data_IF_799480622487
#
_entry.id   IF_799480622487
#
_cell.length_a   1.000
_cell.length_b   1.000
_cell.length_c   1.000
_cell.angle_alpha   90.00
_cell.angle_beta   90.00
_cell.angle_gamma   90.00
#
_symmetry.space_group_name_H-M   'P 1'
#
loop_
_entity.id
_entity.type
_entity.pdbx_description
1 polymer ?
#
# COMPACT_ATOMS: atom_id res chain seq x y z
N UNK A 1 31.44 1.83 -13.07
CA UNK A 1 30.05 2.05 -13.91
C UNK A 1 29.94 3.41 -13.69
N UNK A 2 29.82 4.29 -14.64
CA UNK A 2 29.19 5.80 -15.23
C UNK A 2 28.01 5.50 -14.70
N UNK A 3 27.26 6.36 -14.02
CA UNK A 3 25.82 5.86 -13.32
C UNK A 3 25.15 6.31 -14.99
N UNK A 4 24.54 5.70 -15.51
CA UNK A 4 23.61 5.86 -16.53
C UNK A 4 22.68 6.26 -16.50
N UNK A 5 22.38 7.42 -16.55
CA UNK A 5 20.88 8.83 -15.94
C UNK A 5 20.00 8.81 -17.17
N UNK A 6 20.56 8.16 -18.08
CA UNK A 6 19.10 8.09 -19.31
C UNK A 6 18.50 7.44 -19.41
N UNK A 7 17.71 7.42 -19.88
CA UNK A 7 16.79 6.21 -19.83
C UNK A 7 16.88 5.32 -21.21
N UNK A 8 16.90 5.91 -22.42
CA UNK A 8 17.72 5.86 -23.56
C UNK A 8 19.07 4.86 -23.69
N UNK A 9 19.52 5.33 -23.11
CA UNK A 9 21.09 5.05 -22.90
C UNK A 9 20.90 3.85 -21.97
N UNK A 10 20.05 3.44 -20.92
CA UNK A 10 19.87 2.09 -20.12
C UNK A 10 19.90 1.00 -21.14
N UNK A 11 18.84 1.49 -22.08
CA UNK A 11 17.92 0.37 -22.99
C UNK A 11 19.08 -0.21 -23.97
N UNK A 12 19.76 0.63 -24.74
CA UNK A 12 20.68 0.91 -25.35
C UNK A 12 21.87 -0.22 -25.24
N UNK A 13 22.08 -0.07 -23.62
CA UNK A 13 23.40 -0.70 -23.02
C UNK A 13 22.74 -2.00 -22.80
N UNK A 14 21.54 -2.32 -22.33
CA UNK A 14 20.74 -3.56 -21.96
C UNK A 14 21.13 -4.60 -23.50
N UNK A 15 20.28 -3.75 -24.49
CA UNK A 15 20.30 -4.35 -25.88
C UNK A 15 21.36 -4.71 -26.69
N UNK A 16 22.75 -3.74 -25.91
CA UNK A 16 23.97 -4.19 -26.82
C UNK A 16 24.73 -5.24 -26.09
N UNK A 17 24.15 -5.51 -24.77
CA UNK A 17 24.93 -6.23 -23.99
C UNK A 17 23.77 -7.56 -23.87
N UNK A 18 22.75 -7.70 -24.83
CA UNK A 18 21.90 -9.11 -24.57
C UNK A 18 22.55 -10.57 -24.46
N UNK A 19 23.10 -10.82 -25.05
CA UNK A 19 24.23 -11.90 -24.57
C UNK A 19 24.52 -12.37 -22.98
N UNK A 20 24.98 -11.18 -22.74
CA UNK A 20 25.84 -11.25 -21.74
C UNK A 20 24.88 -11.32 -20.07
N UNK A 21 23.72 -10.22 -20.41
CA UNK A 21 22.69 -10.46 -19.41
C UNK A 21 21.92 -11.36 -18.90
N UNK A 22 21.95 -11.66 -17.60
CA UNK A 22 21.35 -12.71 -16.36
C UNK A 22 20.19 -12.41 -16.31
N UNK A 23 19.97 -13.25 -15.76
CA UNK A 23 18.25 -12.67 -15.54
C UNK A 23 17.81 -11.75 -13.77
N UNK A 24 19.18 -11.56 -13.44
CA UNK A 24 19.26 -10.48 -12.02
C UNK A 24 19.56 -9.09 -12.85
N UNK A 25 20.13 -9.27 -13.90
CA UNK A 25 20.21 -7.88 -14.61
C UNK A 25 18.93 -6.91 -15.44
N UNK A 26 18.32 -8.51 -15.91
CA UNK A 26 17.41 -7.87 -17.08
C UNK A 26 16.30 -7.53 -15.66
N UNK A 27 15.75 -7.37 -14.21
CA UNK A 27 15.36 -7.55 -13.42
C UNK A 27 15.61 -6.16 -12.86
N UNK A 28 16.58 -5.86 -12.52
CA UNK A 28 17.25 -4.90 -12.31
C UNK A 28 17.73 -3.43 -12.78
N UNK A 29 17.52 -3.53 -14.11
CA UNK A 29 17.13 -3.00 -15.32
C UNK A 29 16.01 -2.49 -15.29
N UNK A 30 15.09 -3.14 -15.35
CA UNK A 30 13.86 -2.88 -15.03
C UNK A 30 13.28 -2.03 -14.06
N UNK A 31 13.79 -2.28 -12.66
CA UNK A 31 13.85 -1.34 -12.07
C UNK A 31 14.01 -0.51 -11.44
N UNK A 32 15.52 -0.22 -12.82
CA UNK A 32 15.92 1.23 -12.56
C UNK A 32 15.50 1.93 -13.37
N UNK A 33 15.15 2.25 -14.59
CA UNK A 33 14.32 2.52 -15.63
C UNK A 33 13.72 3.77 -15.33
N UNK A 34 12.33 3.58 -13.88
CA UNK A 34 12.19 4.42 -13.64
C UNK A 34 12.50 5.80 -12.88
N UNK A 35 13.35 5.60 -12.84
CA UNK A 35 14.52 6.43 -11.88
C UNK A 35 15.22 7.65 -12.96
N UNK A 36 15.10 6.90 -14.23
CA UNK A 36 15.85 7.50 -15.49
C UNK A 36 15.39 8.53 -15.43
N UNK A 37 16.33 10.04 -16.62
CA UNK A 37 15.86 10.82 -17.04
C UNK A 37 15.06 10.47 -18.32
N UNK A 38 14.15 11.27 -18.33
CA UNK A 38 13.25 10.98 -19.93
C UNK A 38 12.82 10.22 -20.21
N UNK A 39 12.24 8.97 -18.87
CA UNK A 39 11.28 7.55 -18.86
C UNK A 39 10.28 7.73 -19.43
N UNK A 40 10.02 6.76 -21.21
CA UNK A 40 9.33 7.39 -22.06
C UNK A 40 8.53 5.44 -22.19
N UNK A 41 7.48 5.44 -22.01
CA UNK A 41 6.91 3.94 -21.88
C UNK A 41 6.56 4.09 -23.68
N UNK A 42 6.29 5.10 -24.65
CA UNK A 42 6.74 5.34 -26.13
C UNK A 42 7.83 4.57 -26.56
N UNK A 43 8.99 4.36 -26.13
CA UNK A 43 9.92 4.59 -26.86
C UNK A 43 10.20 3.03 -27.09
N UNK A 44 10.69 3.26 -28.91
CA UNK A 44 10.65 2.00 -29.52
C UNK A 44 11.71 0.80 -28.95
N UNK A 45 12.94 1.35 -28.24
CA UNK A 45 13.97 0.77 -27.53
C UNK A 45 13.36 -0.15 -26.34
N UNK A 46 12.13 0.83 -25.84
CA UNK A 46 11.77 -0.36 -24.72
C UNK A 46 10.59 -1.51 -25.05
N UNK A 47 10.15 -1.21 -26.65
CA UNK A 47 9.33 -2.43 -27.01
C UNK A 47 10.77 -3.55 -27.40
N UNK A 48 11.62 -3.01 -27.92
CA UNK A 48 12.61 -4.48 -28.51
C UNK A 48 12.92 -5.06 -27.25
N UNK A 49 13.44 -4.13 -25.80
CA UNK A 49 13.98 -4.77 -25.36
C UNK A 49 12.71 -5.53 -24.09
N UNK A 50 11.77 -5.25 -24.33
CA UNK A 50 10.88 -5.92 -23.74
C UNK A 50 10.28 -7.23 -24.60
N UNK A 51 10.61 -7.42 -25.89
CA UNK A 51 10.67 -8.32 -27.09
C UNK A 51 11.52 -9.19 -26.12
N UNK A 52 13.09 -8.86 -26.40
CA UNK A 52 13.67 -9.69 -25.51
C UNK A 52 13.84 -10.18 -23.93
N UNK A 53 13.53 -9.57 -23.64
CA UNK A 53 12.63 -10.48 -21.87
C UNK A 53 11.34 -10.92 -21.81
N UNK A 54 10.68 -11.01 -22.46
CA UNK A 54 9.31 -11.83 -23.01
C UNK A 54 9.88 -13.23 -23.69
N UNK A 55 10.59 -13.24 -24.70
CA UNK A 55 11.77 -14.41 -25.07
C UNK A 55 12.43 -15.05 -24.29
N UNK A 56 12.79 -14.70 -23.25
CA UNK A 56 13.66 -15.32 -22.01
C UNK A 56 12.85 -15.95 -21.08
N UNK A 57 11.09 -15.71 -20.85
CA UNK A 57 10.59 -15.96 -19.74
C UNK A 57 10.73 -17.43 -18.93
N UNK A 58 10.98 -18.20 -19.34
CA UNK A 58 11.12 -19.79 -19.32
C UNK A 58 12.71 -19.91 -19.04
N UNK A 59 13.77 -18.61 -18.75
CA UNK A 59 15.13 -18.48 -18.18
C UNK A 59 14.53 -18.04 -16.34
N UNK A 60 13.87 -17.80 -16.28
CA UNK A 60 13.22 -16.72 -14.76
C UNK A 60 12.80 -17.85 -14.10
N UNK A 61 12.65 -18.89 -14.63
CA UNK A 61 11.72 -20.14 -13.82
C UNK A 61 10.70 -19.46 -12.88
N UNK A 62 11.02 -19.82 -11.28
CA UNK A 62 9.99 -19.66 -10.62
C UNK A 62 9.97 -18.01 -9.76
N UNK A 63 11.17 -17.04 -10.44
CA UNK A 63 11.27 -16.08 -10.41
C UNK A 63 10.22 -14.92 -11.54
N UNK A 64 10.05 -15.63 -12.53
CA UNK A 64 9.12 -14.91 -13.83
C UNK A 64 8.07 -14.02 -12.81
N UNK A 65 7.72 -14.42 -11.86
CA UNK A 65 6.91 -13.35 -11.25
C UNK A 65 7.18 -11.89 -10.57
N UNK A 66 8.27 -11.65 -10.71
CA UNK A 66 9.30 -10.38 -10.45
C UNK A 66 9.73 -9.55 -11.64
N UNK A 67 9.50 -10.48 -12.83
CA UNK A 67 9.48 -9.66 -14.16
C UNK A 67 7.94 -8.65 -14.39
N UNK A 68 7.12 -9.59 -14.03
CA UNK A 68 5.68 -9.23 -14.12
C UNK A 68 5.75 -7.83 -13.10
N UNK A 69 6.22 -8.26 -12.03
CA UNK A 69 6.08 -7.30 -10.84
C UNK A 69 6.48 -6.01 -11.53
N UNK A 70 7.63 -6.10 -12.25
CA UNK A 70 8.45 -4.97 -12.39
C UNK A 70 7.54 -4.35 -13.94
N UNK A 71 7.65 -4.72 -14.48
CA UNK A 71 6.66 -4.85 -16.01
C UNK A 71 5.09 -3.68 -15.41
N UNK A 72 4.75 -4.31 -14.21
CA UNK A 72 3.64 -3.83 -13.59
C UNK A 72 3.76 -2.20 -12.80
N UNK A 73 5.37 -2.41 -12.12
CA UNK A 73 5.17 -1.12 -11.74
C UNK A 73 5.70 -0.19 -12.55
N UNK A 74 6.55 0.01 -14.12
CA UNK A 74 6.64 0.50 -14.95
C UNK A 74 5.34 1.11 -15.60
N UNK A 75 4.62 0.35 -15.51
CA UNK A 75 2.44 0.72 -16.46
C UNK A 75 2.72 -0.17 -17.66
N UNK A 76 3.79 -0.78 -18.25
CA UNK A 76 3.98 -1.24 -19.30
C UNK A 76 3.06 -2.61 -19.64
N UNK A 77 1.70 -2.07 -20.12
CA UNK A 77 0.90 -3.34 -20.37
C UNK A 77 1.01 -3.78 -21.43
N UNK A 78 1.74 -3.56 -22.73
CA UNK A 78 2.06 -4.61 -23.71
C UNK A 78 2.57 -5.55 -23.51
N UNK A 79 3.74 -5.77 -23.14
CA UNK A 79 4.34 -7.00 -22.19
C UNK A 79 3.70 -7.49 -21.12
N UNK A 80 2.85 -7.20 -20.71
CA UNK A 80 1.92 -7.80 -19.30
C UNK A 80 0.98 -8.50 -20.15
N UNK A 81 0.63 -8.10 -21.24
CA UNK A 81 -0.31 -8.49 -21.84
C UNK A 81 -0.16 -9.79 -22.75
N UNK A 82 1.52 -9.68 -23.06
CA UNK A 82 1.80 -10.73 -23.88
C UNK A 82 2.94 -12.10 -22.79
N UNK A 83 2.95 -11.45 -21.56
CA UNK A 83 3.52 -12.29 -20.45
C UNK A 83 2.12 -13.59 -20.08
N UNK A 84 0.65 -12.74 -20.16
CA UNK A 84 -0.04 -13.40 -19.49
C UNK A 84 -0.61 -14.57 -20.90
N UNK A 85 -0.64 -13.96 -22.11
CA UNK A 85 -1.18 -14.93 -22.82
C UNK A 85 0.23 -15.96 -23.51
N UNK A 86 1.23 -15.72 -22.98
CA UNK A 86 2.52 -16.93 -24.13
C UNK A 86 2.90 -17.44 -22.32
N UNK A 87 2.88 -17.23 -21.59
CA UNK A 87 3.52 -17.80 -20.27
C UNK A 87 2.32 -17.97 -19.24
N UNK A 88 1.45 -16.74 -18.50
CA UNK A 88 1.02 -17.20 -17.14
C UNK A 88 -0.34 -17.71 -17.04
N UNK A 89 -1.09 -18.04 -18.50
CA UNK A 89 -2.49 -18.31 -18.38
C UNK A 89 -2.25 -19.78 -18.04
N UNK A 90 -1.04 -20.77 -18.13
CA UNK A 90 -1.16 -21.98 -18.67
C UNK A 90 0.24 -22.68 -17.24
N UNK A 91 0.85 -21.85 -16.53
CA UNK A 91 1.31 -21.60 -15.45
C UNK A 91 1.18 -20.91 -13.97
N UNK A 92 -0.39 -20.64 -14.00
CA UNK A 92 -0.16 -20.33 -12.96
C UNK A 92 -0.70 -20.95 -11.64
N UNK A 93 -1.35 -22.21 -11.74
CA UNK A 93 -1.27 -23.67 -10.75
C UNK A 93 -0.45 -23.51 -9.78
N UNK A 94 1.03 -23.37 -10.94
CA UNK A 94 2.88 -24.02 -10.82
C UNK A 94 2.94 -22.81 -9.66
N UNK A 95 2.17 -21.20 -9.42
CA UNK A 95 2.66 -20.71 -8.71
C UNK A 95 1.98 -20.69 -7.34
N UNK A 96 3.17 -20.04 -6.19
CA UNK A 96 2.88 -20.24 -5.21
C UNK A 96 2.09 -18.97 -4.60
N UNK A 97 1.17 -19.11 -3.92
CA UNK A 97 0.17 -17.98 -3.29
C UNK A 97 1.19 -16.57 -3.02
N UNK A 98 2.46 -16.60 -2.44
CA UNK A 98 3.53 -15.51 -2.19
C UNK A 98 3.64 -14.39 -3.44
N UNK A 99 3.51 -15.16 -4.73
CA UNK A 99 3.83 -15.16 -6.03
C UNK A 99 3.02 -14.43 -6.30
N UNK A 100 1.80 -15.23 -6.40
CA UNK A 100 0.41 -14.47 -6.91
C UNK A 100 -0.39 -13.70 -6.42
N UNK A 101 0.01 -13.29 -5.14
CA UNK A 101 -0.13 -12.20 -4.27
C UNK A 101 0.99 -10.85 -4.93
N UNK A 102 1.72 -11.03 -4.94
CA UNK A 102 3.09 -9.94 -5.96
C UNK A 102 2.69 -9.77 -7.09
N UNK A 103 1.89 -10.57 -8.21
CA UNK A 103 1.37 -10.18 -9.09
C UNK A 103 0.12 -9.84 -9.42
N UNK A 104 -1.06 -10.07 -7.97
CA UNK A 104 -2.49 -10.16 -8.06
C UNK A 104 -2.98 -8.58 -8.71
N UNK A 105 -1.97 -7.62 -8.40
CA UNK A 105 -2.56 -6.00 -9.26
C UNK A 105 -2.59 -6.56 -10.42
N UNK A 106 -1.95 -7.38 -11.45
CA UNK A 106 -1.64 -7.39 -13.19
C UNK A 106 -2.87 -8.85 -13.42
N UNK A 107 -2.68 -9.54 -12.62
CA UNK A 107 -3.56 -11.16 -12.67
C UNK A 107 -4.75 -11.38 -11.48
N UNK A 108 -5.49 -10.32 -11.41
CA UNK A 108 -6.68 -10.29 -10.40
C UNK A 108 -7.79 -10.94 -10.62
N UNK A 109 -7.36 -12.34 -11.12
CA UNK A 109 -8.19 -13.54 -11.59
C UNK A 109 -7.96 -14.44 -10.67
N UNK A 110 -7.22 -14.51 -9.96
CA UNK A 110 -6.37 -15.88 -8.62
C UNK A 110 -6.55 -15.46 -7.16
N UNK A 111 -8.04 -16.52 -6.77
CA UNK A 111 -7.76 -16.64 -5.42
C UNK A 111 -7.88 -18.24 -4.96
N UNK A 112 -6.95 -18.69 -3.78
CA UNK A 112 -6.72 -19.81 -3.44
C UNK A 112 -6.96 -19.52 -1.48
N UNK A 113 -7.52 -20.64 -1.65
CA UNK A 113 -8.50 -20.55 -0.08
C UNK A 113 -7.75 -21.04 1.17
N UNK A 114 -7.03 -21.92 0.34
CA UNK A 114 -6.52 -22.52 1.92
C UNK A 114 -4.99 -22.02 2.07
N UNK A 115 -4.53 -21.29 3.37
CA UNK A 115 -3.28 -21.33 3.67
C UNK A 115 -2.68 -19.32 3.62
N UNK A 116 -3.39 -18.54 3.34
CA UNK A 116 -2.97 -17.27 3.49
C UNK A 116 -2.38 -16.52 4.52
N UNK A 117 -0.94 -16.17 4.58
CA UNK A 117 -1.04 -15.21 5.78
C UNK A 117 -1.56 -14.07 6.05
N UNK A 118 -1.70 -13.91 7.14
CA UNK A 118 -2.18 -11.84 7.51
C UNK A 118 -1.78 -11.21 6.20
N UNK A 119 -0.07 -11.27 6.08
CA UNK A 119 0.68 -10.59 5.11
C UNK A 119 -0.23 -10.27 3.61
N UNK A 120 -0.44 -12.04 3.02
CA UNK A 120 -1.01 -12.24 2.24
C UNK A 120 -2.26 -11.76 1.61
N UNK A 121 -3.32 -12.41 2.56
CA UNK A 121 -4.97 -11.70 2.69
C UNK A 121 -4.59 -10.38 2.57
N UNK A 122 -4.06 -9.31 3.16
CA UNK A 122 -3.85 -8.46 3.01
C UNK A 122 -3.59 -7.91 1.50
N UNK A 123 -2.44 -8.76 0.89
CA UNK A 123 -2.26 -7.68 -0.11
C UNK A 123 -2.95 -8.22 -1.32
N UNK A 124 -3.65 -9.15 -1.12
CA UNK A 124 -4.67 -9.75 -2.08
C UNK A 124 -5.99 -8.60 -2.35
N UNK A 125 -6.92 -8.37 -1.03
CA UNK A 125 -7.47 -7.86 -0.71
C UNK A 125 -7.60 -6.84 -1.04
N UNK A 126 -5.90 -5.67 -0.96
CA UNK A 126 -5.62 -4.55 -1.68
C UNK A 126 -5.21 -4.48 -3.21
N UNK A 127 -5.07 -5.81 -3.85
CA UNK A 127 -4.64 -5.80 -5.18
C UNK A 127 -6.43 -5.76 -5.51
N UNK A 128 -7.14 -6.34 -5.12
CA UNK A 128 -8.67 -6.20 -5.34
C UNK A 128 -9.56 -4.87 -5.56
N UNK A 129 -8.63 -4.20 -4.12
CA UNK A 129 -9.48 -2.75 -4.26
C UNK A 129 -8.70 -1.95 -4.96
N UNK A 130 -7.22 -1.93 -5.77
CA UNK A 130 -6.89 -1.10 -6.73
C UNK A 130 -7.27 -1.72 -7.91
N UNK A 131 -7.76 -2.48 -8.52
CA UNK A 131 -8.61 -2.62 -9.96
C UNK A 131 -10.36 -2.84 -9.66
N UNK A 132 -10.61 -2.43 -8.01
CA UNK A 132 -11.58 -1.99 -8.47
C UNK A 132 -12.87 -3.56 -8.08
N UNK A 133 -11.95 -4.76 -8.14
CA UNK A 133 -12.64 -5.68 -8.29
C UNK A 133 -13.49 -6.52 -7.06
N UNK A 134 -14.73 -6.79 -7.63
CA UNK A 134 -15.90 -6.82 -6.06
C UNK A 134 -16.04 -8.11 -7.25
N UNK A 135 -15.66 -9.49 -6.47
CA UNK A 135 -16.12 -10.62 -5.83
C UNK A 135 -16.09 -11.03 -4.77
N UNK A 136 -17.70 -10.82 -4.48
CA UNK A 136 -18.02 -11.08 -2.92
C UNK A 136 -17.29 -12.40 -1.69
N UNK A 137 -17.02 -13.37 -2.83
CA UNK A 137 -16.83 -14.75 -2.36
C UNK A 137 -15.38 -14.71 -1.90
N UNK A 138 -14.59 -14.46 -2.43
CA UNK A 138 -13.23 -14.06 -2.40
C UNK A 138 -12.82 -13.21 -1.38
N UNK A 139 -13.76 -11.78 -1.23
CA UNK A 139 -13.39 -10.55 -0.62
C UNK A 139 -14.22 -11.41 1.24
N UNK A 140 -15.32 -12.19 1.00
CA UNK A 140 -15.48 -12.57 2.41
C UNK A 140 -14.91 -13.59 2.71
N UNK A 141 -14.15 -14.56 2.32
CA UNK A 141 -13.09 -15.44 2.74
C UNK A 141 -11.88 -14.88 2.69
N UNK A 142 -11.15 -13.82 2.14
CA UNK A 142 -10.08 -13.33 3.03
C UNK A 142 -10.77 -12.39 3.53
N UNK A 143 -11.71 -11.67 3.66
CA UNK A 143 -12.11 -10.75 4.99
C UNK A 143 -12.39 -11.77 6.77
N UNK A 144 -12.85 -13.08 6.35
CA UNK A 144 -12.97 -13.98 7.42
C UNK A 144 -12.00 -14.55 8.34
N UNK A 145 -10.55 -14.65 7.21
CA UNK A 145 -9.05 -14.85 7.52
C UNK A 145 -8.27 -13.83 8.52
N UNK A 146 -8.66 -12.52 7.97
CA UNK A 146 -8.37 -11.61 8.76
C UNK A 146 -8.90 -11.09 10.52
N UNK A 147 -10.30 -10.97 10.03
CA UNK A 147 -11.35 -11.08 11.61
C UNK A 147 -10.44 -12.10 12.44
N UNK A 148 -10.71 -13.19 11.75
CA UNK A 148 -10.03 -14.49 13.08
C UNK A 148 -8.31 -14.17 13.06
N UNK A 149 -8.02 -14.06 12.23
CA UNK A 149 -6.57 -13.31 13.03
C UNK A 149 -6.27 -12.36 13.90
N UNK A 150 -7.29 -11.08 13.61
CA UNK A 150 -7.38 -10.14 14.76
C UNK A 150 -7.59 -10.20 15.66
N UNK A 151 -9.30 -11.02 15.95
CA UNK A 151 -10.12 -11.18 17.31
C UNK A 151 -8.55 -12.63 17.64
N UNK A 152 -8.28 -13.37 17.15
CA UNK A 152 -7.17 -14.45 17.93
C UNK A 152 -5.98 -13.36 18.92
N UNK A 153 -5.95 -12.70 17.81
CA UNK A 153 -4.20 -11.85 18.49
C UNK A 153 -4.90 -10.78 19.66
N UNK A 154 -6.19 -10.21 19.61
CA UNK A 154 -6.62 -9.23 20.34
C UNK A 154 -6.86 -9.90 21.81
N UNK A 155 -7.04 -11.72 21.61
CA UNK A 155 -7.86 -12.48 22.74
C UNK A 155 -6.45 -12.75 23.10
N UNK A 156 -5.37 -13.33 22.84
CA UNK A 156 -4.20 -13.36 23.59
C UNK A 156 -3.63 -12.16 24.23
N UNK A 157 -3.80 -11.27 23.81
CA UNK A 157 -3.21 -9.59 24.17
C UNK A 157 -4.22 -9.30 25.57
N UNK A 158 -5.13 -9.68 25.41
CA UNK A 158 -6.59 -9.55 26.64
C UNK A 158 -5.97 -10.45 28.05
N UNK A 159 -5.57 -11.66 27.63
CA UNK A 159 -5.36 -12.57 28.52
C UNK A 159 -3.86 -13.30 28.59
N UNK A 160 -3.13 -12.59 28.71
CA UNK A 160 -1.32 -13.15 28.90
C UNK A 160 -1.14 -14.43 29.44
N UNK A 161 -2.12 -14.57 30.72
CA UNK A 161 -1.97 -16.07 31.11
C UNK A 161 -2.50 -17.38 30.23
N UNK A 162 -3.62 -16.92 29.19
CA UNK A 162 -4.21 -18.22 28.36
C UNK A 162 -3.33 -18.85 27.60
N UNK A 163 -3.48 -19.88 26.98
CA UNK A 163 -2.76 -20.43 25.75
C UNK A 163 -2.81 -19.82 24.82
N UNK A 164 -1.34 -19.53 23.75
CA UNK A 164 -1.73 -19.27 22.40
C UNK A 164 -2.90 -20.47 21.24
N UNK A 165 -3.59 -19.81 20.97
CA UNK A 165 -4.33 -20.76 19.72
C UNK A 165 -3.04 -20.96 18.17
N UNK A 166 -3.81 -21.79 17.80
CA UNK A 166 -2.99 -22.38 16.57
C UNK A 166 -2.71 -21.12 15.58
N UNK A 167 -3.74 -19.64 15.31
CA UNK A 167 -3.70 -18.22 15.04
C UNK A 167 -2.66 -17.87 15.50
N UNK A 168 -2.87 -17.18 16.60
CA UNK A 168 -2.14 -16.20 17.61
C UNK A 168 -0.72 -16.67 17.24
N UNK A 169 -0.32 -17.80 18.01
CA UNK A 169 0.77 -18.39 17.85
C UNK A 169 1.56 -18.32 16.42
N UNK A 170 1.21 -17.81 15.50
CA UNK A 170 1.96 -17.60 14.09
C UNK A 170 2.52 -15.89 14.56
N UNK A 171 1.98 -15.35 15.09
CA UNK A 171 2.36 -13.82 15.08
C UNK A 171 2.91 -13.39 16.72
N UNK A 172 2.52 -14.18 17.83
CA UNK A 172 3.11 -13.68 19.07
C UNK A 172 4.06 -15.07 19.79
N UNK A 173 5.63 -14.44 20.20
CA UNK A 173 5.27 -15.37 21.24
C UNK A 173 4.98 -15.70 22.39
N UNK A 174 5.46 -16.55 23.74
CA UNK A 174 5.05 -17.20 24.45
C UNK A 174 4.69 -15.79 25.29
N UNK A 175 6.04 -15.09 25.28
CA UNK A 175 5.63 -14.00 26.15
C UNK A 175 4.78 -12.66 25.85
N UNK A 176 3.66 -13.00 24.77
CA UNK A 176 3.06 -11.87 23.61
C UNK A 176 3.78 -11.31 23.13
N UNK A 177 4.93 -10.77 23.33
CA UNK A 177 6.27 -10.42 22.04
C UNK A 177 5.81 -10.93 20.26
N UNK A 178 5.34 -9.56 19.84
CA UNK A 178 5.20 -9.47 18.74
C UNK A 178 6.71 -10.61 17.37
N UNK A 179 6.47 -11.74 16.60
CA UNK A 179 7.49 -11.93 15.69
C UNK A 179 7.97 -10.72 14.92
N UNK A 180 7.03 -10.33 14.57
CA UNK A 180 6.88 -9.40 13.39
C UNK A 180 5.97 -8.16 13.38
N UNK A 181 6.26 -6.95 13.04
CA UNK A 181 5.10 -5.71 13.30
C UNK A 181 4.20 -5.62 12.45
N UNK A 182 2.55 -6.58 12.23
CA UNK A 182 1.70 -6.82 11.51
C UNK A 182 0.90 -5.07 11.41
N UNK A 183 1.08 -4.31 11.86
CA UNK A 183 -0.13 -3.09 11.70
C UNK A 183 0.05 -2.75 10.46
N UNK A 184 0.97 -2.41 9.38
CA UNK A 184 1.10 -2.66 8.38
C UNK A 184 0.22 -2.98 6.70
N UNK A 185 0.03 -4.19 7.63
CA UNK A 185 -0.78 -5.44 6.56
C UNK A 185 -2.33 -4.84 7.28
N UNK A 186 -2.70 -5.32 8.74
CA UNK A 186 -3.73 -4.55 8.91
C UNK A 186 -4.29 -3.33 8.85
N UNK A 187 -3.14 -2.45 8.52
CA UNK A 187 -4.27 -1.03 8.02
C UNK A 187 -4.27 -0.86 6.64
N UNK A 188 -3.60 -1.78 5.51
CA UNK A 188 -3.80 -2.21 4.46
C UNK A 188 -4.88 -2.90 4.20
N UNK A 189 -4.99 -3.58 5.05
CA UNK A 189 -6.67 -4.62 4.54
C UNK A 189 -8.03 -3.80 5.28
N UNK A 190 -7.74 -2.82 6.13
CA UNK A 190 -8.91 -2.31 6.32
C UNK A 190 -9.12 -0.87 5.62
N UNK A 191 -8.51 -0.47 4.76
CA UNK A 191 -8.51 0.60 3.76
C UNK A 191 -8.91 -0.24 2.32
N UNK A 192 -8.27 -1.31 2.37
CA UNK A 192 -8.60 -2.66 1.40
C UNK A 192 -10.49 -2.72 1.32
N UNK A 193 -10.52 -3.26 2.57
CA UNK A 193 -12.38 -3.56 2.66
C UNK A 193 -12.66 -2.11 2.40
N UNK A 194 -12.60 -1.25 3.27
CA UNK A 194 -13.13 0.36 3.06
C UNK A 194 -13.64 0.69 1.51
N UNK A 195 -12.89 0.31 0.15
CA UNK A 195 -13.26 -0.06 -1.03
C UNK A 195 -13.47 -1.28 -1.61
N UNK A 196 -13.49 -2.06 -1.13
CA UNK A 196 -14.43 -3.52 -1.73
C UNK A 196 -15.79 -3.12 -1.44
N UNK A 197 -16.15 -2.79 0.19
CA UNK A 197 -17.27 -3.08 0.96
C UNK A 197 -17.71 -1.94 1.47
N UNK A 198 -17.85 -0.98 0.99
CA UNK A 198 -17.95 0.43 1.58
C UNK A 198 -19.25 0.73 2.37
N UNK A 199 -20.17 -0.10 1.83
CA UNK A 199 -21.54 -0.03 2.68
C UNK A 199 -21.12 -0.89 3.95
N UNK A 200 -19.92 -1.47 3.73
CA UNK A 200 -20.26 -2.79 5.14
C UNK A 200 -19.80 -1.97 6.34
N UNK A 201 -19.99 -0.70 6.98
CA UNK A 201 -19.27 0.00 8.26
C UNK A 201 -19.09 -0.67 9.27
N UNK A 202 -19.85 -1.68 9.51
CA UNK A 202 -19.66 -2.15 10.95
C UNK A 202 -18.65 -3.27 10.85
N UNK A 203 -17.85 -3.59 9.89
CA UNK A 203 -16.65 -4.38 9.70
C UNK A 203 -15.97 -3.76 9.37
N UNK A 204 -16.28 -2.61 8.97
CA UNK A 204 -14.55 -1.73 8.62
C UNK A 204 -14.34 -1.12 9.98
N UNK A 205 -15.81 -0.32 10.36
CA UNK A 205 -15.47 -0.23 12.11
C UNK A 205 -14.42 -0.74 13.06
N UNK A 206 -15.24 -2.40 13.11
CA UNK A 206 -14.73 -3.37 13.83
C UNK A 206 -13.31 -3.57 13.42
N UNK A 207 -12.58 -3.57 12.42
CA UNK A 207 -11.10 -3.76 11.53
C UNK A 207 -10.56 -2.89 12.43
N UNK A 208 -11.40 -1.29 12.16
CA UNK A 208 -10.12 -0.48 12.82
C UNK A 208 -9.96 -0.85 14.41
N UNK A 209 -11.39 -1.06 15.14
CA UNK A 209 -11.12 -1.35 16.57
C UNK A 209 -10.31 -2.04 16.92
N UNK A 210 -10.09 -3.28 16.40
CA UNK A 210 -9.11 -4.33 16.69
C UNK A 210 -7.33 -3.81 16.31
N UNK A 211 -7.98 -3.35 15.51
CA UNK A 211 -6.55 -3.12 14.97
C UNK A 211 -5.51 -2.02 16.05
N UNK A 212 -6.46 -0.69 16.24
CA UNK A 212 -5.97 -0.23 17.50
C UNK A 212 -5.93 -0.49 18.62
N UNK A 213 -6.24 -1.10 19.05
CA UNK A 213 -6.34 -2.22 20.55
C UNK A 213 -5.33 -3.30 20.08
N UNK A 214 -4.90 -3.75 18.93
CA UNK A 214 -3.95 -4.62 19.09
C UNK A 214 -2.60 -3.63 19.03
N UNK A 215 -2.23 -2.51 18.56
CA UNK A 215 -1.31 -1.40 18.34
C UNK A 215 -1.23 -1.01 20.10
N UNK A 216 -2.34 -1.00 20.68
CA UNK A 216 -1.72 -0.38 21.99
C UNK A 216 -2.00 -1.74 23.05
N UNK A 217 -2.37 -2.80 22.76
CA UNK A 217 -1.92 -3.90 23.62
C UNK A 217 -0.31 -4.81 23.67
N UNK A 218 -0.29 -4.50 21.91
CA UNK A 218 0.96 -5.21 21.78
C UNK A 218 1.75 -3.87 21.87
N UNK A 219 1.70 -2.92 21.93
CA UNK A 219 2.98 -1.54 21.83
C UNK A 219 3.12 -1.56 20.70
N UNK A 220 2.70 -2.02 19.40
CA UNK A 220 3.31 -1.46 17.94
C UNK A 220 2.68 -0.39 17.28
N UNK A 221 3.63 0.76 17.18
CA UNK A 221 4.05 1.59 16.05
C UNK A 221 2.92 1.44 14.98
N UNK A 222 2.33 2.41 14.94
CA UNK A 222 1.46 2.75 13.15
C UNK A 222 2.29 3.73 12.88
N UNK A 223 2.98 3.39 11.51
CA UNK A 223 3.68 4.39 10.55
C UNK A 223 2.69 5.34 10.29
N UNK A 224 3.36 6.65 9.21
CA UNK A 224 2.61 7.26 8.66
C UNK A 224 1.47 6.85 8.02
N UNK A 225 1.82 6.14 6.71
CA UNK A 225 1.57 5.48 5.61
C UNK A 225 0.06 4.28 6.42
N UNK A 226 0.14 3.47 7.51
CA UNK A 226 -0.77 3.01 8.02
C UNK A 226 -1.87 3.87 8.67
N UNK A 227 -1.17 5.03 9.18
CA UNK A 227 -2.27 6.04 9.67
C UNK A 227 -2.88 6.73 8.86
N UNK A 228 -2.87 7.39 7.54
CA UNK A 228 -3.26 7.77 6.20
C UNK A 228 -4.00 7.03 6.01
N UNK A 229 -3.97 4.88 5.69
CA UNK A 229 -4.66 4.23 5.76
C UNK A 229 -5.87 4.03 5.97
N UNK A 230 -5.84 4.41 7.55
CA UNK A 230 -6.89 4.34 8.53
C UNK A 230 -7.85 5.43 8.28
N UNK A 231 -7.64 6.71 8.11
CA UNK A 231 -7.99 8.04 8.08
C UNK A 231 -8.93 7.59 6.54
N UNK A 232 -8.19 7.22 5.58
CA UNK A 232 -8.99 6.93 4.29
C UNK A 232 -10.02 5.90 4.69
N UNK A 233 -9.90 4.90 5.61
CA UNK A 233 -10.64 3.96 5.62
C UNK A 233 -11.64 4.19 6.04
N UNK A 234 -11.95 5.02 7.12
CA UNK A 234 -12.80 6.13 8.06
C UNK A 234 -13.85 6.81 6.76
N UNK A 235 -13.13 7.39 6.19
CA UNK A 235 -13.95 8.60 5.57
C UNK A 235 -14.63 7.66 4.23
N UNK A 236 -14.20 6.68 3.70
CA UNK A 236 -15.23 5.70 2.81
C UNK A 236 -16.18 5.07 3.38
N UNK A 237 -15.70 4.44 4.62
CA UNK A 237 -16.57 3.58 5.03
C UNK A 237 -18.19 4.81 6.23
N UNK A 238 -17.57 6.04 5.61
CA UNK A 238 -18.34 7.10 6.89
C UNK A 238 -18.82 6.72 8.26
N UNK A 239 -17.37 6.40 8.44
CA UNK A 239 -17.11 6.47 10.60
C UNK A 239 -16.83 7.28 11.05
N UNK A 240 -17.48 7.86 11.93
CA UNK A 240 -17.20 9.12 12.62
C UNK A 240 -17.55 8.70 13.96
N UNK A 241 -17.83 7.36 14.48
CA UNK A 241 -17.63 7.18 15.99
C UNK A 241 -16.71 7.75 16.82
N UNK A 242 -16.98 8.26 17.85
CA UNK A 242 -16.33 9.39 18.61
C UNK A 242 -15.07 8.28 19.37
N UNK A 243 -15.30 7.01 19.75
CA UNK A 243 -14.10 6.42 20.34
C UNK A 243 -12.64 5.88 19.70
N UNK A 244 -13.39 5.70 18.12
CA UNK A 244 -12.47 5.57 17.08
C UNK A 244 -11.64 6.67 16.50
N UNK A 245 -12.29 7.86 16.26
CA UNK A 245 -11.74 9.17 15.88
C UNK A 245 -11.20 9.70 17.00
N UNK A 246 -11.24 9.44 18.60
CA UNK A 246 -10.09 9.94 19.51
C UNK A 246 -8.86 8.99 19.52
N UNK A 247 -9.05 8.00 19.70
CA UNK A 247 -7.82 7.05 19.07
C UNK A 247 -6.99 7.21 17.59
N UNK A 248 -7.50 7.08 17.18
CA UNK A 248 -6.75 7.78 15.69
C UNK A 248 -6.66 8.81 15.56
N UNK A 249 -6.54 10.42 16.25
CA UNK A 249 -6.20 11.71 16.48
C UNK A 249 -4.72 11.41 17.38
N UNK A 250 -5.20 10.25 18.63
CA UNK A 250 -4.36 10.17 19.16
C UNK A 250 -2.66 9.42 18.76
N UNK A 251 -3.27 8.37 18.20
CA UNK A 251 -2.19 7.63 17.21
C UNK A 251 -1.32 8.88 15.86
N UNK A 252 -2.36 9.83 15.58
CA UNK A 252 -1.57 10.95 14.40
C UNK A 252 -0.58 11.66 15.43
N UNK A 253 -0.74 11.94 16.71
CA UNK A 253 -0.08 13.03 17.42
C UNK A 253 1.34 13.51 17.17
N UNK A 254 2.35 12.19 16.18
CA UNK A 254 3.32 12.32 15.75
C UNK A 254 3.88 12.49 14.52
N UNK A 255 2.54 12.64 13.44
CA UNK A 255 2.72 12.38 12.46
C UNK A 255 3.89 13.70 11.85
N UNK A 256 3.87 14.86 11.82
CA UNK A 256 4.86 16.21 12.10
C UNK A 256 6.18 15.60 12.09
N UNK A 257 6.55 14.87 13.01
CA UNK A 257 7.80 14.18 13.29
C UNK A 257 8.21 12.98 12.53
N UNK A 258 7.56 12.47 11.95
CA UNK A 258 7.52 11.31 11.23
C UNK A 258 8.31 12.00 9.83
N UNK A 259 9.60 10.92 9.51
CA UNK A 259 10.20 11.56 8.40
C UNK A 259 9.67 10.70 6.84
N UNK A 260 8.58 9.88 7.33
CA UNK A 260 8.09 9.29 6.17
C UNK A 260 6.83 9.78 5.87
N UNK A 261 6.22 10.88 6.77
CA UNK A 261 4.77 11.54 5.99
C UNK A 261 5.53 12.84 5.13
N UNK A 262 4.73 12.62 3.90
CA UNK A 262 4.95 13.54 3.37
C UNK A 262 3.82 13.81 2.51
N UNK A 263 3.85 15.16 1.32
CA UNK A 263 2.75 15.93 1.20
C UNK A 263 1.55 14.89 0.39
N UNK A 264 1.54 13.96 -0.02
CA UNK A 264 0.92 13.03 -0.54
C UNK A 264 -0.21 12.13 0.52
N UNK A 265 0.20 11.62 1.74
CA UNK A 265 -0.51 11.31 2.91
C UNK A 265 -0.95 12.52 3.52
N UNK A 266 -0.09 14.09 3.34
CA UNK A 266 -1.06 14.80 4.61
C UNK A 266 -2.43 14.89 3.53
N UNK A 267 -2.12 15.61 2.30
CA UNK A 267 -3.64 15.43 1.41
C UNK A 267 -4.75 14.39 1.73
N UNK A 268 -4.16 13.20 1.60
CA UNK A 268 -5.38 12.34 1.73
C UNK A 268 -5.72 12.68 3.36
N UNK A 269 -5.12 12.56 4.47
CA UNK A 269 -5.24 12.88 5.39
C UNK A 269 -6.32 14.14 5.75
N UNK A 270 -6.05 15.10 5.16
CA UNK A 270 -6.68 16.40 4.93
C UNK A 270 -8.25 16.27 4.15
N UNK A 271 -8.29 15.68 3.28
CA UNK A 271 -9.51 15.25 2.72
C UNK A 271 -10.49 14.73 3.66
N UNK A 272 -9.74 13.50 4.30
CA UNK A 272 -10.35 12.66 5.02
C UNK A 272 -11.30 13.18 6.37
N UNK A 273 -10.27 14.12 6.98
CA UNK A 273 -10.76 14.41 7.91
C UNK A 273 -11.70 15.56 7.69
N UNK A 274 -11.35 16.34 6.82
CA UNK A 274 -12.58 17.19 6.09
C UNK A 274 -13.92 16.86 5.83
N UNK A 275 -14.24 15.84 4.78
CA UNK A 275 -15.34 14.94 5.05
C UNK A 275 -16.11 14.16 5.53
N UNK A 276 -15.54 13.72 6.54
CA UNK A 276 -15.39 13.01 8.10
C UNK A 276 -16.44 14.28 8.92
N UNK A 277 -15.85 15.51 8.61
CA UNK A 277 -16.28 16.58 9.41
C UNK A 277 -15.96 16.65 10.75
N UNK A 278 -14.39 16.36 11.17
CA UNK A 278 -13.47 16.00 12.01
C UNK A 278 -12.85 17.24 12.54
N UNK A 279 -12.76 18.31 13.71
CA UNK A 279 -11.96 19.22 13.93
C UNK A 279 -10.92 19.30 15.40
N UNK A 280 -10.68 18.24 15.00
CA UNK A 280 -9.68 17.70 16.61
C UNK A 280 -8.45 18.35 16.27
N UNK A 281 -8.21 19.27 17.57
CA UNK A 281 -6.68 19.70 17.35
C UNK A 281 -5.46 18.89 16.97
N UNK A 282 -5.41 18.31 17.92
CA UNK A 282 -4.20 17.31 17.07
C UNK A 282 -4.18 16.52 16.05
N UNK A 283 -4.79 16.07 14.90
CA UNK A 283 -4.72 16.18 13.77
C UNK A 283 -4.34 17.28 13.28
N UNK A 284 -5.17 18.68 13.41
CA UNK A 284 -4.91 19.83 12.59
C UNK A 284 -3.26 20.24 12.61
N UNK A 285 -3.03 20.13 14.15
CA UNK A 285 -1.86 20.82 14.50
C UNK A 285 -0.62 19.97 13.59
N UNK A 286 -0.79 18.61 12.98
CA UNK A 286 0.16 18.48 12.52
C UNK A 286 -0.01 18.71 11.28
N UNK A 287 -0.72 18.89 10.42
CA UNK A 287 -1.07 19.18 8.98
C UNK A 287 -0.66 20.62 9.01
N UNK A 288 -1.12 21.75 9.62
CA UNK A 288 -0.60 23.21 9.53
C UNK A 288 0.92 23.28 10.20
N UNK A 289 1.59 22.61 10.83
CA UNK A 289 3.03 22.68 10.98
C UNK A 289 3.93 21.95 9.70
N UNK A 290 3.20 20.56 9.95
CA UNK A 290 3.79 19.90 8.52
C UNK A 290 3.66 20.89 7.25
N UNK A 291 2.80 21.90 7.05
CA UNK A 291 2.66 22.88 5.77
C UNK A 291 3.89 24.19 6.19
N UNK A 292 3.64 24.24 7.70
CA UNK A 292 4.17 25.85 7.76
C UNK A 292 5.79 25.28 7.36
N UNK A 293 6.14 23.81 7.68
CA UNK A 293 8.01 23.72 7.67
C UNK A 293 8.51 22.72 6.07
N UNK A 294 7.09 22.50 5.20
CA UNK A 294 7.75 21.42 4.11
C UNK A 294 6.88 22.12 2.79
N UNK A 295 5.65 22.93 3.18
CA UNK A 295 4.65 23.15 2.14
C UNK A 295 5.44 23.42 0.56
N UNK A 296 6.51 24.18 1.06
CA UNK A 296 7.29 24.82 -0.40
C UNK A 296 8.15 23.26 -1.39
N UNK A 297 7.95 22.30 -0.47
CA UNK A 297 8.23 21.12 -1.54
C UNK A 297 7.11 20.45 -2.21
N UNK A 298 6.02 21.08 -1.59
CA UNK A 298 4.71 20.13 -2.55
C UNK A 298 4.80 21.02 -4.18
N UNK A 299 4.25 20.04 -4.78
CA UNK A 299 3.74 20.01 -6.17
C UNK A 299 2.52 20.95 -5.86
N UNK A 300 2.36 21.59 -7.27
CA UNK A 300 0.94 22.62 -7.42
C UNK A 300 -0.26 22.31 -6.96
N UNK A 301 -0.86 20.72 -7.63
CA UNK A 301 -2.00 19.97 -7.57
C UNK A 301 -2.27 20.17 -5.86
N UNK A 302 -1.17 19.14 -5.13
CA UNK A 302 -1.10 19.17 -3.84
C UNK A 302 -1.38 19.98 -2.99
N UNK A 303 -0.77 21.48 -3.50
CA UNK A 303 -0.65 22.60 -2.93
C UNK A 303 -2.28 23.09 -2.84
N UNK A 304 -2.78 23.33 -3.86
CA UNK A 304 -4.26 23.53 -4.52
C UNK A 304 -5.16 22.68 -3.56
N UNK A 305 -4.66 21.44 -3.69
CA UNK A 305 -5.93 20.18 -3.14
C UNK A 305 -5.58 21.30 -0.99
N UNK A 306 -4.95 21.23 -0.95
CA UNK A 306 -4.39 21.33 0.59
C UNK A 306 -5.32 22.92 1.07
N UNK A 307 -5.16 23.82 0.64
CA UNK A 307 -5.97 25.20 0.18
C UNK A 307 -6.95 24.94 0.32
N UNK A 308 -8.14 24.28 -0.61
CA UNK A 308 -9.53 24.27 -0.68
C UNK A 308 -9.84 23.08 0.61
N UNK A 309 -9.01 22.48 1.03
CA UNK A 309 -9.99 21.79 1.99
C UNK A 309 -9.57 22.51 3.65
N UNK A 310 -8.41 23.11 3.50
CA UNK A 310 -8.03 24.07 4.86
C UNK A 310 -9.28 25.41 4.87
N UNK A 311 -9.54 26.11 3.81
CA UNK A 311 -10.43 27.11 3.72
C UNK A 311 -11.55 26.38 3.78
N UNK A 312 -12.21 25.15 3.57
CA UNK A 312 -13.63 24.66 3.48
C UNK A 312 -13.62 24.33 5.08
N UNK A 313 -12.48 23.83 5.37
CA UNK A 313 -12.40 23.58 7.19
C UNK A 313 -12.33 24.78 7.96
N UNK A 314 -12.63 26.36 7.58
CA UNK A 314 -12.36 27.10 8.30
C UNK A 314 -11.10 27.15 8.53
N UNK A 315 -9.70 26.78 8.27
CA UNK A 315 -8.53 27.03 9.35
C UNK A 315 -7.47 27.69 8.72
N UNK A 316 -7.63 29.23 9.19
CA UNK A 316 -6.57 30.05 9.04
C UNK A 316 -5.32 29.96 10.10
N UNK A 317 -4.37 29.06 9.37
CA UNK A 317 -3.32 29.61 10.24
C UNK A 317 -2.01 30.06 8.91
N UNK A 318 -1.77 31.50 9.13
CA UNK A 318 -0.49 32.67 8.80
C UNK A 318 0.63 31.57 8.01
N UNK A 319 1.53 31.20 8.98
CA UNK A 319 2.71 30.71 8.63
C UNK A 319 2.36 29.68 7.71
N UNK A 320 1.52 28.95 7.82
CA UNK A 320 1.27 27.95 6.63
C UNK A 320 0.43 28.41 5.42
N UNK A 321 -0.23 29.10 5.23
CA UNK A 321 -0.84 30.17 4.14
C UNK A 321 0.14 31.04 3.35
N UNK A 322 1.19 31.37 4.31
CA UNK A 322 2.27 31.74 3.80
C UNK A 322 3.32 31.10 2.86
N UNK A 323 3.64 29.79 3.00
CA UNK A 323 4.24 28.75 2.54
C UNK A 323 3.55 27.99 1.35
N UNK A 324 2.11 28.43 1.53
CA UNK A 324 1.49 27.67 0.39
C UNK A 324 1.21 28.84 -0.88
N UNK A 325 1.73 30.16 -0.56
CA UNK A 325 1.94 31.03 -1.35
C UNK A 325 0.43 31.81 -1.56
N UNK A 326 -0.36 31.84 -0.37
CA UNK A 326 -1.30 32.65 -0.48
C UNK A 326 -1.54 34.06 -0.10
N UNK A 327 -0.60 34.25 0.99
CA UNK A 327 0.07 35.43 2.03
C UNK A 327 1.37 36.04 1.53
#
# INVERSE_FOLDING_TARGET
MDKLSHFDDLLNYCLDHRESLGKRDMIASLSYMRSLRHFSLSSPQLREYSDFICSNLPNFGTSVHLVIHRFAVLGYNPALLRIYEDYLKNHLEDMSLKQLCLIGWTAAYFYRTDTASLTDASLLLWSFAKIERRVPHEIGALRKNIFQTLESVVTALRDPDSDLDNVSSIYLDTDRSFYCNITHDLCMSAKALAVLVPRDKRSIKRHIELLLEISRLGKLSLTAQGITSLWEAMCLGGITDHSVVDELCEASRYLRLDHSFNSNMLCAILRSIRKLGIHDARIIYQIVHWLEKRAVQMHAPQMFSAICNLEAMGITHEKAWKQLGIT
#
